data_IF_590578663351
#
_entry.id   IF_590578663351
#
_cell.length_a   1.000
_cell.length_b   1.000
_cell.length_c   1.000
_cell.angle_alpha   90.00
_cell.angle_beta   90.00
_cell.angle_gamma   90.00
#
_symmetry.space_group_name_H-M   'P 1'
#
loop_
_entity.id
_entity.type
_entity.pdbx_description
1 polymer ?
#
# COMPACT_ATOMS: atom_id res chain seq x y z
N UNK A 1 18.59 -1.98 8.08
CA UNK A 1 18.29 -3.03 9.43
C UNK A 1 17.58 -4.19 8.51
N UNK A 2 17.45 -5.11 9.32
CA UNK A 2 17.30 -6.61 8.80
C UNK A 2 16.11 -7.01 9.84
N UNK A 3 15.37 -8.24 9.69
CA UNK A 3 14.23 -9.02 10.83
C UNK A 3 15.06 -9.06 11.91
N UNK A 4 16.68 -9.77 12.08
CA UNK A 4 17.08 -10.21 13.19
C UNK A 4 16.83 -8.30 13.95
N UNK A 5 17.30 -7.07 13.54
CA UNK A 5 17.19 -6.57 14.33
C UNK A 5 15.76 -6.27 14.89
N UNK A 6 14.47 -6.46 14.55
CA UNK A 6 13.47 -6.32 14.67
C UNK A 6 12.60 -7.23 15.80
N UNK A 7 13.29 -8.51 15.17
CA UNK A 7 13.26 -9.85 16.18
C UNK A 7 14.61 -10.57 17.33
N UNK A 8 14.84 -9.70 17.85
CA UNK A 8 16.66 -9.90 18.42
C UNK A 8 16.63 -10.92 19.33
N UNK A 9 15.57 -11.54 19.61
CA UNK A 9 15.36 -12.81 21.27
C UNK A 9 15.30 -14.07 19.94
N UNK A 10 15.32 -14.07 18.85
CA UNK A 10 14.50 -14.91 18.08
C UNK A 10 15.97 -15.69 17.62
N UNK A 11 16.37 -16.70 17.48
CA UNK A 11 17.37 -17.98 16.86
C UNK A 11 16.76 -17.85 15.62
N UNK A 12 15.75 -18.24 15.35
CA UNK A 12 15.23 -18.26 13.51
C UNK A 12 13.68 -17.52 13.44
N UNK A 13 13.71 -16.77 12.69
CA UNK A 13 12.70 -15.75 12.25
C UNK A 13 12.07 -16.35 11.08
N UNK A 14 10.58 -16.46 10.88
CA UNK A 14 9.94 -17.21 10.47
C UNK A 14 8.79 -16.06 9.69
N UNK A 15 9.29 -16.07 8.02
CA UNK A 15 8.05 -15.06 7.34
C UNK A 15 7.38 -15.62 6.81
N UNK A 16 5.77 -15.30 6.90
CA UNK A 16 4.64 -16.00 6.31
C UNK A 16 4.56 -14.83 4.52
N UNK A 17 4.63 -16.26 3.69
CA UNK A 17 4.40 -15.21 2.44
C UNK A 17 2.75 -15.65 2.06
N UNK A 18 2.11 -14.63 1.57
CA UNK A 18 0.64 -14.27 1.01
C UNK A 18 0.82 -13.62 -0.21
N UNK A 19 0.44 -14.61 -1.07
CA UNK A 19 -0.39 -13.63 -2.75
C UNK A 19 -1.41 -13.62 -3.02
N UNK A 20 -2.27 -12.89 -2.84
CA UNK A 20 -3.70 -12.91 -3.87
C UNK A 20 -3.83 -12.04 -4.72
N UNK A 21 -4.93 -12.07 -5.55
CA UNK A 21 -4.98 -11.38 -7.06
C UNK A 21 -6.40 -11.49 -6.75
N UNK A 22 -7.10 -10.27 -5.98
CA UNK A 22 -8.45 -10.05 -6.08
C UNK A 22 -8.96 -9.73 -7.63
N UNK A 23 -9.93 -10.21 -8.25
CA UNK A 23 -10.92 -9.83 -9.01
C UNK A 23 -10.91 -8.41 -9.06
N UNK A 24 -12.28 -8.02 -9.67
CA UNK A 24 -12.66 -6.42 -9.73
C UNK A 24 -13.79 -6.36 -8.97
N UNK A 25 -14.65 -7.45 -8.34
CA UNK A 25 -15.60 -7.63 -7.33
C UNK A 25 -15.21 -7.79 -5.66
N UNK A 26 -13.88 -8.28 -5.93
CA UNK A 26 -12.96 -8.21 -4.84
C UNK A 26 -12.15 -7.25 -4.06
N UNK A 27 -12.22 -6.03 -4.60
CA UNK A 27 -11.43 -5.07 -4.58
C UNK A 27 -11.08 -4.49 -2.70
N UNK A 28 -12.24 -5.06 -2.09
CA UNK A 28 -11.66 -4.83 -0.68
C UNK A 28 -11.17 -5.64 0.11
N UNK A 29 -11.26 -6.72 -0.49
CA UNK A 29 -10.55 -8.14 0.51
C UNK A 29 -8.92 -8.33 0.30
N UNK A 30 -8.20 -7.41 -0.43
CA UNK A 30 -6.66 -7.13 0.41
C UNK A 30 -6.69 -6.26 1.57
N UNK A 31 -7.47 -5.62 1.80
CA UNK A 31 -7.56 -4.96 3.33
C UNK A 31 -7.96 -5.58 4.34
N UNK A 32 -8.96 -6.76 4.24
CA UNK A 32 -9.45 -7.95 5.10
C UNK A 32 -8.52 -8.67 5.24
N UNK A 33 -7.85 -9.07 4.09
CA UNK A 33 -6.70 -10.42 4.20
C UNK A 33 -5.61 -9.24 5.67
N UNK A 34 -5.17 -8.25 5.22
CA UNK A 34 -4.23 -7.66 6.18
C UNK A 34 -4.52 -7.58 7.70
N UNK A 35 -6.15 -6.63 7.29
CA UNK A 35 -6.65 -7.28 9.16
C UNK A 35 -6.49 -8.29 9.91
N UNK A 36 -6.66 -9.23 8.76
CA UNK A 36 -7.29 -10.85 9.39
C UNK A 36 -5.42 -11.53 9.86
N UNK A 37 -4.77 -11.02 9.08
CA UNK A 37 -3.40 -11.45 9.65
C UNK A 37 -2.70 -11.15 10.19
N UNK A 38 -3.15 -9.31 10.71
CA UNK A 38 -2.81 -8.77 11.94
C UNK A 38 -3.78 -9.35 12.94
N UNK A 39 -4.59 -9.60 13.04
CA UNK A 39 -5.51 -10.20 13.98
C UNK A 39 -4.62 -12.14 14.29
N UNK A 40 -4.37 -12.83 13.03
CA UNK A 40 -4.04 -14.06 13.75
C UNK A 40 -2.57 -13.97 14.09
N UNK A 41 -1.56 -13.16 13.48
CA UNK A 41 -0.19 -12.85 14.66
C UNK A 41 -0.75 -12.19 15.98
N UNK A 42 -1.65 -11.26 16.54
CA UNK A 42 -1.85 -10.83 17.69
C UNK A 42 -2.14 -12.13 18.72
N UNK A 43 -2.68 -13.13 18.05
CA UNK A 43 -3.10 -14.20 18.65
C UNK A 43 -2.18 -15.89 18.58
N UNK A 44 -1.24 -15.30 18.05
CA UNK A 44 -0.23 -16.63 17.64
C UNK A 44 -0.89 -18.01 16.75
N UNK A 45 -1.98 -17.80 15.97
CA UNK A 45 -2.44 -18.80 15.08
C UNK A 45 -2.01 -18.91 13.95
N UNK A 46 -0.69 -18.49 13.49
CA UNK A 46 -0.16 -18.49 11.96
C UNK A 46 1.41 -19.07 12.11
N UNK A 47 1.86 -19.62 13.87
CA UNK A 47 3.16 -20.06 13.89
C UNK A 47 4.36 -18.97 12.75
N UNK A 48 4.14 -17.62 12.41
CA UNK A 48 5.01 -17.11 11.80
C UNK A 48 5.42 -15.60 12.89
N UNK A 49 6.74 -14.98 12.86
CA UNK A 49 6.58 -13.37 13.67
C UNK A 49 5.93 -12.53 12.36
N UNK A 50 5.96 -13.20 11.02
CA UNK A 50 5.96 -11.75 9.83
C UNK A 50 5.19 -12.15 8.88
N UNK A 51 4.42 -11.56 7.95
CA UNK A 51 3.55 -12.02 6.65
C UNK A 51 4.75 -10.96 5.87
N UNK A 52 4.67 -11.36 4.89
CA UNK A 52 4.88 -10.40 3.18
C UNK A 52 3.43 -10.79 2.71
N UNK A 53 2.57 -9.70 2.76
CA UNK A 53 1.28 -10.14 1.47
C UNK A 53 1.42 -9.19 0.44
N UNK A 54 1.35 -10.00 -0.83
CA UNK A 54 1.59 -9.68 -1.95
C UNK A 54 -0.26 -9.30 -2.08
N UNK A 55 -0.78 -8.19 -3.22
CA UNK A 55 -1.88 -8.10 -3.37
C UNK A 55 -2.22 -7.04 -4.48
N UNK A 56 -1.23 -7.22 -6.04
CA UNK A 56 -2.09 -6.65 -7.11
C UNK A 56 -3.10 -6.71 -7.44
N UNK A 57 -3.92 -5.16 -8.01
CA UNK A 57 -5.55 -5.32 -8.10
C UNK A 57 -5.76 -5.35 -9.08
N UNK A 58 -6.85 -5.54 -9.47
CA UNK A 58 -7.39 -4.82 -11.11
C UNK A 58 -7.63 -3.44 -10.64
N UNK A 59 -8.03 -2.57 -12.05
CA UNK A 59 -7.97 -1.28 -11.80
C UNK A 59 -8.64 -0.16 -11.09
N UNK A 60 -8.46 0.74 -10.27
CA UNK A 60 -9.29 0.94 -9.08
C UNK A 60 -8.62 2.68 -8.44
N UNK A 61 -9.39 3.31 -8.01
CA UNK A 61 -9.15 4.78 -7.39
C UNK A 61 -9.06 3.98 -5.21
N UNK A 62 -8.46 3.51 -4.80
CA UNK A 62 -8.50 3.75 -3.37
C UNK A 62 -8.10 4.87 -2.51
N UNK A 63 -9.45 5.39 -2.08
CA UNK A 63 -9.38 6.56 -1.54
C UNK A 63 -9.43 6.48 0.30
N UNK A 64 -9.14 7.71 0.78
CA UNK A 64 -8.64 7.76 2.42
C UNK A 64 -9.73 8.36 2.89
N UNK A 65 -9.92 8.46 4.14
CA UNK A 65 -11.01 9.10 4.98
C UNK A 65 -11.43 10.23 4.04
N UNK A 66 -10.30 11.02 4.64
CA UNK A 66 -9.86 13.01 4.22
C UNK A 66 -10.60 12.88 2.44
N UNK A 67 -10.19 12.16 1.59
CA UNK A 67 -11.05 12.10 0.46
C UNK A 67 -12.75 12.19 0.20
N UNK A 68 -13.37 11.62 1.56
CA UNK A 68 -14.70 11.50 1.81
C UNK A 68 -15.10 12.57 2.37
N UNK A 69 -14.67 13.89 2.57
CA UNK A 69 -14.71 15.29 3.03
C UNK A 69 -14.60 16.44 2.23
N UNK A 70 -14.55 15.95 0.87
CA UNK A 70 -14.73 16.83 -0.42
C UNK A 70 -15.70 17.69 -0.63
N UNK A 71 -16.08 18.33 -0.55
CA UNK A 71 -17.18 19.30 -0.63
C UNK A 71 -17.77 18.79 -1.84
N UNK A 72 -17.67 18.25 -3.23
CA UNK A 72 -18.40 17.82 -4.24
C UNK A 72 -18.01 15.95 -3.97
N UNK A 73 -17.67 15.39 -3.26
CA UNK A 73 -17.26 13.94 -3.04
C UNK A 73 -18.30 13.01 -4.08
N UNK A 74 -19.53 13.86 -4.18
CA UNK A 74 -20.39 12.45 -4.46
C UNK A 74 -20.36 13.10 -6.58
N UNK A 75 -19.69 14.20 -7.01
CA UNK A 75 -18.97 14.06 -8.43
C UNK A 75 -18.08 13.56 -8.93
N UNK A 76 -17.29 13.63 -8.06
CA UNK A 76 -16.18 12.61 -8.06
C UNK A 76 -16.28 11.58 -8.57
N UNK A 77 -17.12 10.53 -7.35
CA UNK A 77 -17.29 9.10 -7.19
C UNK A 77 -18.07 9.24 -8.31
N UNK A 78 -19.34 9.63 -8.60
CA UNK A 78 -20.05 9.27 -9.89
C UNK A 78 -19.08 9.95 -11.79
N UNK A 79 -18.22 10.14 -11.23
CA UNK A 79 -17.49 10.72 -12.48
C UNK A 79 -16.08 9.10 -12.44
N UNK A 80 -15.56 8.77 -11.95
CA UNK A 80 -14.89 7.94 -11.51
C UNK A 80 -15.56 5.91 -11.58
N UNK A 81 -17.03 6.33 -11.72
CA UNK A 81 -17.85 5.27 -11.68
C UNK A 81 -18.50 5.22 -13.09
N UNK A 82 -19.19 6.06 -13.56
CA UNK A 82 -19.87 6.28 -14.98
C UNK A 82 -18.60 6.70 -16.22
N UNK A 83 -17.99 7.33 -15.71
CA UNK A 83 -16.70 8.23 -17.00
C UNK A 83 -15.78 7.09 -17.11
N UNK A 84 -14.77 7.01 -16.28
CA UNK A 84 -13.52 6.32 -15.98
C UNK A 84 -14.10 4.56 -15.84
N UNK A 85 -15.38 4.25 -15.38
CA UNK A 85 -15.31 2.63 -15.56
C UNK A 85 -14.62 1.93 -14.12
N UNK A 86 -14.21 2.80 -12.70
CA UNK A 86 -13.59 2.22 -12.25
C UNK A 86 -14.36 2.76 -10.91
N UNK A 87 -14.41 1.18 -10.01
CA UNK A 87 -15.02 0.78 -9.13
C UNK A 87 -14.34 1.86 -7.36
N UNK A 88 -14.48 3.25 -6.91
CA UNK A 88 -13.71 3.21 -6.27
C UNK A 88 -14.34 2.85 -4.76
N UNK A 89 -12.82 2.78 -3.68
CA UNK A 89 -12.90 1.52 -2.34
C UNK A 89 -12.21 2.97 -1.40
N UNK A 90 -12.46 2.66 -0.72
CA UNK A 90 -12.59 3.38 0.59
C UNK A 90 -11.69 2.34 1.76
N UNK A 91 -10.31 2.70 1.94
CA UNK A 91 -9.08 1.74 2.51
C UNK A 91 -9.72 2.17 4.06
N UNK A 92 -8.95 1.11 5.09
CA UNK A 92 -9.26 1.36 5.98
C UNK A 92 -7.77 1.98 6.73
N UNK A 93 -6.70 2.45 6.28
CA UNK A 93 -5.48 3.08 6.43
C UNK A 93 -5.62 4.39 5.72
N UNK A 94 -5.13 5.65 6.61
CA UNK A 94 -5.26 7.03 6.24
C UNK A 94 -4.51 7.32 4.98
N UNK A 95 -4.75 8.55 4.82
CA UNK A 95 -3.83 9.39 3.29
C UNK A 95 -5.12 9.75 2.80
N UNK A 96 -4.55 9.71 1.25
CA UNK A 96 -5.87 10.28 0.30
C UNK A 96 -5.80 9.49 -0.81
N UNK A 97 -6.57 9.93 -2.17
CA UNK A 97 -7.02 8.73 -3.28
C UNK A 97 -5.09 8.31 -4.21
N UNK A 98 -5.27 7.26 -4.07
CA UNK A 98 -4.12 6.52 -4.77
C UNK A 98 -4.79 5.57 -5.84
N UNK A 99 -4.28 5.75 -7.04
CA UNK A 99 -4.37 4.40 -8.46
C UNK A 99 -3.77 3.13 -8.11
N UNK A 100 -4.81 2.65 -8.60
CA UNK A 100 -4.05 0.35 -8.14
C UNK A 100 -4.09 0.55 -9.70
N UNK A 101 -3.15 -0.34 -10.75
CA UNK A 101 -3.51 -1.01 -11.69
C UNK A 101 -2.82 -2.19 -12.21
N UNK A 102 -2.74 -2.93 -13.01
CA UNK A 102 -1.68 -3.81 -12.98
C UNK A 102 -0.20 -3.56 -13.55
N UNK A 103 0.28 -2.34 -13.36
CA UNK A 103 1.26 -1.68 -14.12
C UNK A 103 1.82 -1.37 -12.07
N UNK A 104 1.31 -1.49 -11.25
CA UNK A 104 1.51 -1.53 -9.63
C UNK A 104 1.40 -2.55 -9.47
N UNK A 105 2.47 -2.64 -7.73
CA UNK A 105 2.30 -3.57 -6.80
C UNK A 105 1.72 -3.29 -5.90
N UNK A 106 0.89 -3.16 -5.06
CA UNK A 106 0.75 -3.27 -3.83
C UNK A 106 0.98 -4.39 -2.69
N UNK A 107 1.78 -4.01 -1.60
CA UNK A 107 2.07 -5.22 -0.81
C UNK A 107 2.14 -4.82 0.76
N UNK A 108 1.83 -5.77 1.36
CA UNK A 108 1.67 -4.80 2.89
C UNK A 108 3.24 -6.14 3.82
N UNK A 109 4.06 -5.32 4.45
CA UNK A 109 4.44 -6.42 5.24
C UNK A 109 4.04 -5.72 6.73
N UNK A 110 3.73 -7.34 7.43
CA UNK A 110 2.74 -7.09 8.86
C UNK A 110 3.60 -7.76 9.75
N UNK A 111 4.06 -6.99 10.84
CA UNK A 111 4.82 -7.27 11.59
C UNK A 111 4.35 -7.40 13.21
N UNK A 112 4.34 -8.38 14.27
CA UNK A 112 4.32 -8.42 15.21
C UNK A 112 5.00 -8.00 16.02
N UNK A 113 5.22 -7.08 17.04
CA UNK A 113 5.98 -6.44 17.58
C UNK A 113 5.93 -7.54 19.04
N UNK A 114 7.42 -7.71 19.83
CA UNK A 114 7.32 -8.98 20.57
C UNK A 114 7.07 -8.00 22.11
N UNK A 115 8.23 -7.14 22.57
CA UNK A 115 8.12 -6.14 23.90
C UNK A 115 8.45 -5.01 23.66
N UNK A 116 9.19 -3.89 22.30
CA UNK A 116 9.20 -2.63 22.58
C UNK A 116 8.43 -2.59 20.75
N UNK A 117 7.52 -1.55 21.26
CA UNK A 117 7.07 -0.97 20.09
C UNK A 117 7.52 -0.39 19.14
N UNK A 118 7.63 -0.86 17.85
CA UNK A 118 8.44 -0.41 16.49
C UNK A 118 7.77 0.77 16.45
N UNK A 119 8.53 2.07 16.44
CA UNK A 119 8.19 3.48 15.78
C UNK A 119 7.99 3.53 14.50
N UNK A 120 7.18 4.37 14.01
CA UNK A 120 6.81 4.45 12.73
C UNK A 120 7.74 4.70 11.58
N UNK A 121 8.79 5.46 11.98
CA UNK A 121 9.69 5.77 11.06
C UNK A 121 10.55 4.75 11.35
N UNK A 122 11.11 3.80 12.41
CA UNK A 122 11.73 2.50 11.99
C UNK A 122 11.15 1.38 10.95
N UNK A 123 9.90 1.30 10.97
CA UNK A 123 8.99 0.61 9.94
C UNK A 123 9.39 1.22 8.92
N UNK A 124 9.08 2.01 8.28
CA UNK A 124 9.26 3.07 7.35
C UNK A 124 10.72 2.72 6.53
N UNK A 125 11.52 3.24 7.72
CA UNK A 125 13.29 2.98 6.92
C UNK A 125 13.22 1.89 6.50
N UNK A 126 13.01 0.44 7.67
CA UNK A 126 13.03 -0.63 7.41
C UNK A 126 12.59 -1.06 5.82
N UNK A 127 11.50 -0.84 5.31
CA UNK A 127 11.31 -1.31 4.06
C UNK A 127 11.44 -0.86 3.20
N UNK A 128 11.97 0.46 3.27
CA UNK A 128 12.87 1.43 2.26
C UNK A 128 14.57 0.84 2.17
N UNK A 129 15.03 0.51 3.09
CA UNK A 129 15.87 -0.35 3.48
C UNK A 129 15.75 -1.42 2.29
N UNK A 130 15.09 -2.44 2.26
CA UNK A 130 14.69 -3.72 1.70
C UNK A 130 14.70 -3.20 0.13
N UNK A 131 13.79 -2.09 0.01
CA UNK A 131 13.99 -1.67 -1.51
C UNK A 131 14.99 -1.14 -1.77
N UNK A 132 15.35 -0.30 -1.49
CA UNK A 132 17.35 0.45 -1.27
C UNK A 132 18.49 -0.82 -1.66
N UNK A 133 17.98 -1.87 -1.28
CA UNK A 133 19.46 -3.30 -1.17
C UNK A 133 18.91 -3.81 -2.48
N UNK A 134 17.82 -3.58 -3.23
CA UNK A 134 17.56 -4.21 -4.59
C UNK A 134 17.66 -3.22 -5.84
N UNK A 135 17.55 -2.01 -5.45
CA UNK A 135 17.63 -0.98 -6.33
C UNK A 135 19.31 -0.17 -6.73
N UNK A 136 20.16 -0.76 -5.54
CA UNK A 136 21.86 -0.62 -5.64
C UNK A 136 22.56 -1.81 -6.37
N UNK A 137 21.68 -2.91 -6.76
CA UNK A 137 22.31 -3.71 -7.60
C UNK A 137 22.12 -3.68 -8.90
N UNK A 138 21.28 -2.41 -9.39
CA UNK A 138 21.18 -1.63 -10.85
C UNK A 138 22.03 -0.14 -10.58
N UNK A 139 22.47 0.12 -9.56
CA UNK A 139 23.31 1.21 -9.28
C UNK A 139 22.82 2.76 -9.13
N UNK A 140 21.15 2.24 -8.67
CA UNK A 140 20.35 3.07 -8.55
C UNK A 140 19.82 3.72 -6.74
N UNK A 141 19.65 4.19 -6.15
CA UNK A 141 18.70 4.43 -5.04
C UNK A 141 17.72 5.29 -4.87
N UNK A 142 16.99 4.70 -3.92
CA UNK A 142 16.16 5.51 -3.78
C UNK A 142 15.95 6.63 -2.55
N UNK A 143 15.41 7.96 -2.61
CA UNK A 143 15.43 8.75 -1.23
C UNK A 143 13.52 8.89 -0.39
N UNK A 144 13.84 9.08 0.59
CA UNK A 144 12.69 9.08 1.23
C UNK A 144 12.11 11.03 1.47
N UNK A 145 11.16 11.16 1.06
CA UNK A 145 10.61 12.76 1.19
C UNK A 145 9.34 13.11 0.54
N UNK A 146 8.36 13.99 1.38
CA UNK A 146 7.58 14.12 1.08
C UNK A 146 7.28 14.86 -0.56
N UNK A 147 6.78 14.51 -1.47
CA UNK A 147 6.27 14.96 -2.88
C UNK A 147 5.19 15.43 -3.15
N UNK A 148 4.83 16.83 -2.33
CA UNK A 148 3.89 17.65 -2.43
C UNK A 148 2.90 17.47 -3.88
N UNK A 149 3.32 17.63 -4.76
CA UNK A 149 2.75 18.04 -5.96
C UNK A 149 2.48 16.14 -6.37
N UNK A 150 2.44 15.09 -5.62
CA UNK A 150 2.21 13.97 -5.62
C UNK A 150 1.12 14.00 -5.58
N UNK A 151 0.08 12.66 -5.90
CA UNK A 151 -1.13 12.44 -5.12
C UNK A 151 -1.27 11.80 -4.08
N UNK A 152 -1.87 11.66 -3.19
CA UNK A 152 -1.55 11.23 -1.88
C UNK A 152 -0.38 11.27 -1.20
N UNK A 153 0.35 12.55 -0.97
CA UNK A 153 1.74 13.11 -0.83
C UNK A 153 2.12 12.37 1.11
N UNK A 154 3.17 12.29 1.16
CA UNK A 154 3.57 11.71 2.75
C UNK A 154 4.79 12.18 2.74
N UNK A 155 5.18 12.15 4.25
CA UNK A 155 6.26 12.09 4.62
C UNK A 155 7.50 11.46 3.87
N UNK A 156 6.93 10.17 3.90
CA UNK A 156 7.88 8.89 3.79
C UNK A 156 7.61 8.18 2.39
N UNK A 157 7.17 9.57 1.24
CA UNK A 157 7.20 8.92 -0.18
C UNK A 157 8.98 8.95 -0.32
N UNK A 158 8.69 7.54 -1.55
CA UNK A 158 9.81 7.23 -1.81
C UNK A 158 10.09 6.97 -3.19
N UNK A 159 10.94 8.36 -3.73
CA UNK A 159 11.38 9.09 -4.78
C UNK A 159 12.85 8.48 -5.53
N UNK A 160 12.80 8.19 -6.80
CA UNK A 160 14.33 8.07 -7.83
C UNK A 160 14.09 9.56 -8.81
N UNK A 161 15.42 10.01 -8.01
CA UNK A 161 16.37 10.97 -9.24
C UNK A 161 14.85 12.29 -9.30
N UNK A 162 14.40 12.21 -7.70
CA UNK A 162 13.68 13.41 -7.29
C UNK A 162 11.82 12.98 -7.82
N UNK A 163 11.68 11.63 -8.54
CA UNK A 163 10.35 11.71 -8.17
C UNK A 163 9.26 10.49 -7.85
N UNK A 164 8.33 10.90 -7.64
CA UNK A 164 8.06 9.52 -6.43
C UNK A 164 7.66 8.16 -7.25
N UNK A 165 8.23 7.53 -6.81
CA UNK A 165 7.66 6.13 -7.40
C UNK A 165 7.06 5.32 -6.68
N UNK A 166 6.73 5.62 -4.95
CA UNK A 166 6.01 4.63 -3.95
C UNK A 166 5.82 5.52 -3.12
N UNK A 167 4.30 5.15 -2.18
CA UNK A 167 3.91 5.47 -1.23
C UNK A 167 4.20 4.63 -0.09
N UNK A 168 4.12 4.86 1.07
CA UNK A 168 3.85 3.82 2.45
C UNK A 168 3.24 4.68 3.50
N UNK A 169 2.17 3.39 3.77
CA UNK A 169 0.99 3.57 4.87
C UNK A 169 1.82 3.03 6.09
N UNK A 170 0.90 3.17 7.12
CA UNK A 170 0.76 1.93 8.04
C UNK A 170 -0.55 1.85 8.93
N UNK A 171 -0.77 0.65 9.34
CA UNK A 171 -2.30 0.47 10.18
C UNK A 171 -1.54 -0.22 11.44
N UNK A 172 -2.00 -0.09 12.41
CA UNK A 172 -2.00 -0.88 13.80
C UNK A 172 -3.18 -1.61 14.69
N UNK A 173 -3.05 -2.51 14.89
CA UNK A 173 -3.82 -3.31 15.56
C UNK A 173 -3.15 -4.47 16.76
N UNK A 174 -3.91 -3.93 17.95
CA UNK A 174 -3.10 -4.46 19.00
C UNK A 174 -1.09 -4.39 18.79
N UNK A 175 -1.01 -5.16 18.89
CA UNK A 175 1.17 -5.87 18.84
C UNK A 175 1.30 -5.60 17.05
N UNK A 176 0.66 -5.89 16.39
CA UNK A 176 0.77 -5.84 14.82
C UNK A 176 0.57 -4.46 14.35
N UNK A 177 1.87 -4.55 13.09
CA UNK A 177 1.56 -3.72 12.43
C UNK A 177 1.82 -3.86 11.25
N UNK A 178 0.48 -3.23 10.20
CA UNK A 178 0.93 -3.34 8.44
C UNK A 178 1.72 -2.17 7.97
N UNK A 179 2.79 -2.56 6.90
CA UNK A 179 3.64 -1.42 6.75
C UNK A 179 3.02 -1.68 4.78
N UNK A 180 2.31 -0.70 4.25
CA UNK A 180 1.47 -1.22 3.35
C UNK A 180 2.50 0.11 2.51
N UNK A 181 2.75 -0.80 1.39
CA UNK A 181 3.73 -0.18 -0.27
C UNK A 181 2.44 -0.47 -1.44
N UNK A 182 2.58 1.09 -1.35
CA UNK A 182 2.33 1.10 -3.32
C UNK A 182 3.44 1.71 -3.87
N UNK A 183 3.96 0.53 -4.82
CA UNK A 183 5.04 1.04 -5.96
C UNK A 183 4.57 1.05 -7.59
N UNK A 184 4.64 1.78 -7.71
CA UNK A 184 4.41 2.07 -9.31
C UNK A 184 5.94 0.99 -9.97
N UNK A 185 5.25 0.20 -10.34
CA UNK A 185 6.42 -0.75 -11.36
C UNK A 185 6.57 -0.38 -12.83
N UNK A 186 5.26 0.00 -13.89
CA UNK A 186 5.67 0.18 -15.30
C UNK A 186 3.90 0.92 -15.69
N UNK A 187 3.83 0.91 -16.87
CA UNK A 187 2.81 1.87 -17.60
C UNK A 187 2.75 2.86 -17.49
N UNK A 188 1.47 3.43 -17.50
CA UNK A 188 1.49 5.31 -17.68
C UNK A 188 1.35 5.54 -16.56
N UNK A 189 2.16 6.10 -16.13
CA UNK A 189 2.34 6.94 -14.84
C UNK A 189 1.92 8.39 -14.83
N UNK A 190 1.67 9.17 -15.73
CA UNK A 190 1.00 10.60 -16.33
C UNK A 190 -0.31 10.28 -16.32
N UNK A 191 -1.01 8.82 -16.89
CA UNK A 191 -2.36 9.51 -16.88
C UNK A 191 -2.91 9.11 -15.68
N UNK A 192 -1.81 8.10 -14.69
CA UNK A 192 -2.28 8.02 -13.66
C UNK A 192 -2.36 9.01 -12.13
N UNK A 193 -1.47 10.20 -12.56
CA UNK A 193 -1.38 11.75 -12.41
C UNK A 193 -3.07 12.44 -12.34
N UNK A 194 -2.85 12.33 -14.15
CA UNK A 194 -3.88 13.02 -14.56
C UNK A 194 -5.58 12.60 -13.86
N UNK A 195 -5.48 11.49 -13.67
CA UNK A 195 -6.83 10.82 -13.29
C UNK A 195 -7.00 11.70 -12.03
N UNK A 196 -6.05 11.06 -10.90
CA UNK A 196 -6.43 11.88 -9.39
C UNK A 196 -6.57 13.12 -9.87
N UNK A 197 -5.77 14.26 -10.62
CA UNK A 197 -5.57 15.42 -10.52
C UNK A 197 -7.58 15.57 -10.97
N UNK A 198 -7.89 15.12 -12.06
CA UNK A 198 -9.00 15.41 -12.51
C UNK A 198 -10.38 15.21 -11.62
N UNK A 199 -10.03 14.00 -10.61
CA UNK A 199 -10.64 13.92 -9.40
C UNK A 199 -10.64 15.01 -8.44
N UNK A 200 -9.66 15.34 -8.14
CA UNK A 200 -9.95 16.54 -7.44
C UNK A 200 -10.46 17.85 -7.71
N UNK A 201 -10.73 17.89 -8.95
CA UNK A 201 -11.05 18.89 -9.60
C UNK A 201 -12.62 18.59 -9.25
N UNK A 202 -12.90 17.79 -10.11
CA UNK A 202 -14.37 17.07 -9.54
C UNK A 202 -15.13 16.94 -8.26
N UNK A 203 -14.07 17.02 -7.29
CA UNK A 203 -14.97 16.83 -6.03
C UNK A 203 -14.33 18.01 -5.24
N UNK A 204 -13.81 19.09 -5.55
CA UNK A 204 -13.22 20.11 -4.98
C UNK A 204 -14.08 21.23 -5.28
N UNK A 205 -13.77 21.85 -6.97
CA UNK A 205 -14.72 22.72 -7.84
C UNK A 205 -13.95 24.06 -7.16
N UNK A 206 -12.99 24.23 -6.93
CA UNK A 206 -12.28 24.61 -6.11
C UNK A 206 -12.66 25.78 -5.13
N UNK A 207 -13.54 25.42 -4.45
CA UNK A 207 -14.58 25.36 -3.03
C UNK A 207 -13.18 25.61 -1.91
N UNK A 208 -13.08 26.57 -1.11
CA UNK A 208 -12.36 26.09 -0.01
C UNK A 208 -12.46 25.32 0.62
N UNK A 209 -11.68 24.10 1.59
CA UNK A 209 -11.67 23.08 1.92
C UNK A 209 -10.52 23.21 3.45
N UNK A 210 -10.67 22.27 4.26
CA UNK A 210 -10.20 22.17 5.50
C UNK A 210 -8.77 21.22 5.78
N UNK A 211 -9.28 20.66 4.52
CA UNK A 211 -8.18 19.36 4.13
C UNK A 211 -7.28 19.70 3.20
N UNK A 212 -5.79 19.56 3.23
CA UNK A 212 -5.17 20.24 2.26
C UNK A 212 -4.94 19.04 1.35
N UNK A 213 -5.43 19.19 -0.22
CA UNK A 213 -6.02 18.35 -0.96
C UNK A 213 -4.59 19.09 -1.93
N UNK A 214 -3.43 17.76 -2.47
CA UNK A 214 -2.28 17.76 -3.67
C UNK A 214 -2.91 18.81 -4.82
N UNK A 215 -2.30 20.05 -5.01
CA UNK A 215 -2.15 20.19 -6.32
C UNK A 215 -1.27 19.27 -7.19
N UNK A 216 -1.78 18.15 -7.68
CA UNK A 216 -1.61 16.82 -8.53
C UNK A 216 -0.52 17.64 -9.96
N UNK A 217 0.42 17.68 -9.90
CA UNK A 217 1.57 17.93 -11.21
C UNK A 217 1.99 16.09 -11.58
N UNK A 218 0.98 15.55 -12.66
CA UNK A 218 1.39 14.10 -13.38
C UNK A 218 3.09 14.28 -13.24
N UNK A 219 4.06 15.22 -13.90
CA UNK A 219 5.20 15.32 -13.67
C UNK A 219 5.95 14.82 -12.62
N UNK A 220 5.56 14.87 -11.59
CA UNK A 220 6.19 14.46 -9.60
C UNK A 220 6.49 13.05 -9.96
N UNK A 221 5.51 12.14 -10.58
CA UNK A 221 5.73 10.54 -9.79
C UNK A 221 6.44 10.27 -11.41
N UNK A 222 6.86 9.04 -11.26
CA UNK A 222 7.77 8.33 -12.59
C UNK A 222 7.40 6.77 -11.85
N UNK A 223 7.57 5.79 -12.67
CA UNK A 223 7.52 4.17 -12.72
C UNK A 223 8.88 3.98 -12.02
N UNK A 224 8.72 2.98 -11.36
CA UNK A 224 10.23 2.25 -10.99
C UNK A 224 11.03 2.04 -12.39
N UNK A 225 10.08 1.34 -13.54
CA UNK A 225 10.96 1.23 -14.90
C UNK A 225 10.94 1.80 -15.90
N UNK A 226 11.00 3.40 -15.40
CA UNK A 226 11.51 4.49 -15.87
C UNK A 226 13.31 4.57 -15.91
N UNK A 227 13.30 4.14 -14.58
CA UNK A 227 15.14 3.69 -14.10
C UNK A 227 15.99 2.56 -14.06
N UNK A 228 15.31 1.64 -13.59
CA UNK A 228 14.87 0.30 -13.74
C UNK A 228 14.70 -0.89 -14.71
N UNK A 229 14.25 -0.88 -15.29
CA UNK A 229 13.61 -1.48 -16.61
C UNK A 229 13.10 -2.99 -16.15
N UNK A 230 14.32 -3.74 -15.85
CA UNK A 230 14.03 -5.03 -15.56
C UNK A 230 13.19 -5.11 -14.45
N UNK A 231 12.93 -4.35 -13.45
CA UNK A 231 12.14 -4.28 -12.54
C UNK A 231 10.96 -3.86 -12.75
N UNK A 232 10.55 -3.67 -14.55
CA UNK A 232 8.88 -3.59 -14.65
C UNK A 232 7.84 -5.50 -14.54
N UNK A 233 9.11 -6.70 -14.45
CA UNK A 233 8.46 -7.66 -14.02
C UNK A 233 8.27 -7.82 -12.61
N UNK A 234 7.15 -7.75 -12.16
CA UNK A 234 6.25 -7.75 -11.23
C UNK A 234 6.64 -9.10 -9.99
N UNK A 235 6.77 -10.08 -10.78
CA UNK A 235 7.24 -11.55 -10.55
C UNK A 235 8.93 -11.71 -9.75
N UNK A 236 9.52 -10.87 -10.84
CA UNK A 236 10.99 -10.47 -10.55
C UNK A 236 11.11 -9.77 -9.04
N UNK A 237 10.55 -8.53 -8.80
CA UNK A 237 10.29 -7.72 -8.27
C UNK A 237 9.88 -8.48 -6.81
N UNK A 238 8.66 -9.07 -7.09
CA UNK A 238 8.55 -9.72 -5.54
C UNK A 238 9.50 -10.71 -5.23
N UNK A 239 9.92 -11.65 -5.88
CA UNK A 239 11.30 -12.53 -5.77
C UNK A 239 12.19 -11.82 -5.62
N UNK A 240 13.02 -10.82 -5.77
CA UNK A 240 13.86 -9.97 -5.04
C UNK A 240 13.89 -8.96 -3.93
N UNK A 241 12.22 -9.13 -3.57
CA UNK A 241 12.24 -8.39 -2.19
C UNK A 241 11.63 -8.98 -1.39
N UNK A 242 11.27 -10.48 -1.84
CA UNK A 242 11.11 -11.24 -0.47
C UNK A 242 12.57 -12.06 0.06
N UNK A 243 13.57 -12.37 -0.37
CA UNK A 243 15.19 -12.44 -0.61
C UNK A 243 15.43 -11.26 0.14
N UNK A 244 15.15 -10.01 -0.31
CA UNK A 244 15.96 -8.83 0.45
C UNK A 244 15.54 -9.22 1.91
N UNK A 245 14.34 -9.15 1.94
CA UNK A 245 13.22 -9.50 3.80
C UNK A 245 13.77 -10.72 4.49
N UNK A 246 14.30 -11.86 3.56
CA UNK A 246 14.83 -12.80 3.91
C UNK A 246 16.45 -12.37 4.69
N UNK A 247 16.87 -11.88 4.18
CA UNK A 247 18.64 -11.77 4.20
C UNK A 247 19.04 -11.76 5.47
N UNK A 248 19.65 -13.05 6.10
CA UNK A 248 20.37 -13.29 7.28
C UNK A 248 19.74 -14.85 7.30
N UNK A 249 21.06 -15.03 8.24
CA UNK A 249 21.16 -16.32 8.34
C UNK A 249 20.70 -17.23 9.09
N UNK A 250 19.19 -16.59 9.39
CA UNK A 250 17.96 -17.47 10.09
C UNK A 250 16.73 -17.00 10.00
N UNK A 251 16.43 -16.65 8.73
CA UNK A 251 15.28 -16.33 7.96
C UNK A 251 14.49 -17.62 7.20
N UNK A 252 13.45 -18.36 7.89
CA UNK A 252 12.78 -19.21 7.04
C UNK A 252 11.61 -18.67 6.42
N UNK A 253 11.45 -18.84 5.31
CA UNK A 253 9.94 -18.17 4.27
C UNK A 253 8.86 -19.86 4.23
N UNK A 254 7.62 -19.47 4.64
CA UNK A 254 6.53 -20.08 4.32
C UNK A 254 5.60 -19.89 4.32
N UNK A 255 4.77 -20.74 3.25
CA UNK A 255 3.50 -19.77 2.66
C UNK A 255 2.61 -19.75 3.80
N UNK A 256 1.26 -18.95 3.96
CA UNK A 256 0.62 -18.43 4.86
C UNK A 256 -0.89 -18.26 4.11
N UNK A 257 -1.97 -19.06 5.05
CA UNK A 257 -2.91 -19.16 4.34
C UNK A 257 -4.20 -18.72 5.37
N UNK A 258 -5.07 -18.21 5.39
CA UNK A 258 -5.91 -17.27 6.22
C UNK A 258 -7.49 -18.70 5.94
N UNK A 259 -7.97 -18.87 6.97
CA UNK A 259 -9.34 -19.48 7.48
C UNK A 259 -10.59 -18.52 6.86
N UNK A 260 -11.77 -19.18 6.49
CA UNK A 260 -13.27 -18.46 6.29
C UNK A 260 -13.50 -17.74 7.53
N UNK A 261 -13.11 -18.35 8.84
CA UNK A 261 -13.62 -17.79 10.01
C UNK A 261 -12.01 -16.93 10.07
N UNK A 262 -11.39 -16.53 10.28
CA UNK A 262 -10.82 -15.45 10.72
C UNK A 262 -11.06 -14.10 9.60
N UNK A 263 -11.30 -14.76 8.12
CA UNK A 263 -11.98 -13.34 7.43
C UNK A 263 -13.29 -12.86 7.35
N UNK A 264 -14.15 -13.54 8.16
CA UNK A 264 -15.22 -13.13 8.17
C UNK A 264 -15.88 -11.57 8.64
N UNK A 265 -14.98 -11.82 9.70
CA UNK A 265 -15.73 -10.12 10.26
C UNK A 265 -14.59 -9.21 9.85
N UNK A 266 -13.12 -8.99 9.57
CA UNK A 266 -12.77 -8.07 8.51
C UNK A 266 -13.10 -7.36 6.90
N UNK A 267 -14.00 -8.96 6.80
CA UNK A 267 -14.77 -8.58 4.92
C UNK A 267 -15.68 -7.83 5.78
N UNK A 268 -16.43 -8.12 6.70
CA UNK A 268 -17.56 -7.65 6.79
C UNK A 268 -17.34 -5.91 7.79
N UNK A 269 -16.31 -5.72 8.27
CA UNK A 269 -15.45 -4.40 8.39
C UNK A 269 -15.48 -3.62 7.16
N UNK A 270 -15.00 -4.04 6.31
CA UNK A 270 -14.67 -3.64 4.82
C UNK A 270 -15.96 -3.03 4.28
N UNK A 271 -16.90 -4.45 4.08
CA UNK A 271 -18.49 -3.99 3.39
C UNK A 271 -18.77 -2.70 4.01
N UNK A 272 -18.78 -2.78 5.15
CA UNK A 272 -19.59 -2.03 6.34
C UNK A 272 -19.06 -0.29 5.91
N UNK A 273 -17.81 -0.22 5.85
CA UNK A 273 -16.90 0.73 5.37
C UNK A 273 -17.09 1.36 4.47
N UNK A 274 -17.31 0.81 3.33
CA UNK A 274 -17.78 1.05 2.13
C UNK A 274 -19.00 1.66 1.28
N UNK A 275 -19.97 0.82 2.22
CA UNK A 275 -21.24 1.47 2.11
C UNK A 275 -21.47 2.88 2.08
N UNK A 276 -20.56 3.84 2.78
CA UNK A 276 -19.90 5.24 2.84
C UNK A 276 -20.12 5.59 1.40
N UNK A 277 -19.55 5.23 0.70
CA UNK A 277 -19.70 5.60 -0.81
C UNK A 277 -20.97 5.28 -1.64
N UNK A 278 -21.54 4.29 -1.55
CA UNK A 278 -22.87 4.10 -1.31
C UNK A 278 -24.14 5.24 -1.12
N UNK A 279 -23.87 6.08 -0.08
CA UNK A 279 -24.35 6.80 0.77
C UNK A 279 -24.07 8.13 0.09
N UNK A 280 -22.98 8.64 -0.56
CA UNK A 280 -22.84 9.56 -1.28
C UNK A 280 -22.79 10.19 -2.14
N UNK A 281 -23.23 8.87 -3.26
CA UNK A 281 -23.81 8.83 -4.49
C UNK A 281 -25.48 8.96 -4.45
N UNK A 282 -25.98 8.55 -3.46
CA UNK A 282 -27.29 8.42 -3.42
C UNK A 282 -28.06 9.61 -3.04
#
# INVERSE_FOLDING_TARGET
>A
MNLNTIYPHHQMINLGIAAHQPSKDELILPFAWDDAFMHALNKDELGVQAVLHFWPTAPTVFLGAMDMQAPFIADGLTWLIHSKQLMPILRPAGGLAVVSDPGIINFTLILKSDDKRLMIDDAYAFMVDRMNAIFKSYGEVATTGEVETSYCPGKFDVSMRGKKIAGIAQRRIGKSIGIYVYLSLSGNQMARGELIRQFYQETIKDQPTTVDYPAVDPQSMANLSDFIPELADKTLFCQRLIKSISEGEQTITKDVVLTTEQLKRPIQQMIKRNQRIQKAIS
#
